data_IF_235870663990
#
_entry.id   IF_235870663990
#
_cell.length_a   1.000
_cell.length_b   1.000
_cell.length_c   1.000
_cell.angle_alpha   90.00
_cell.angle_beta   90.00
_cell.angle_gamma   90.00
#
_symmetry.space_group_name_H-M   'P 1'
#
loop_
_entity.id
_entity.type
_entity.pdbx_description
1 polymer ?
#
# COMPACT_ATOMS: atom_id res chain seq x y z
N UNK A 1 29.01 -10.71 -39.84
CA UNK A 1 28.65 -10.05 -38.94
C UNK A 1 27.49 -10.23 -38.40
N UNK A 2 26.84 -11.58 -37.45
CA UNK A 2 25.23 -10.73 -37.40
C UNK A 2 25.18 -10.50 -35.79
N UNK A 3 24.31 -9.27 -35.90
CA UNK A 3 24.02 -8.12 -34.53
C UNK A 3 23.41 -9.14 -33.08
N UNK A 4 23.56 -8.74 -32.23
CA UNK A 4 23.90 -8.62 -31.04
C UNK A 4 22.64 -8.92 -30.65
N UNK A 5 21.69 -9.82 -30.13
CA UNK A 5 19.85 -10.53 -29.59
C UNK A 5 20.19 -11.66 -28.22
N UNK A 6 20.79 -9.99 -27.18
CA UNK A 6 20.85 -10.77 -25.82
C UNK A 6 19.55 -10.27 -25.51
N UNK A 7 18.53 -10.68 -25.85
CA UNK A 7 17.25 -10.76 -25.06
C UNK A 7 17.24 -11.92 -23.98
N UNK A 8 17.91 -11.24 -22.79
CA UNK A 8 17.34 -11.78 -21.34
C UNK A 8 15.25 -11.61 -21.12
N UNK A 9 14.56 -12.63 -21.04
CA UNK A 9 13.96 -12.64 -20.36
C UNK A 9 13.58 -11.93 -19.37
N UNK A 10 12.79 -10.51 -19.52
CA UNK A 10 12.17 -9.62 -18.59
C UNK A 10 11.11 -10.31 -17.83
N UNK A 11 11.40 -11.21 -17.00
CA UNK A 11 10.56 -11.74 -16.38
C UNK A 11 10.06 -11.25 -15.53
N UNK A 12 8.76 -9.90 -15.62
CA UNK A 12 7.98 -9.33 -14.93
C UNK A 12 8.62 -9.56 -13.56
N UNK A 13 9.51 -8.25 -12.93
CA UNK A 13 9.71 -8.54 -11.18
C UNK A 13 7.96 -8.65 -10.48
N UNK A 14 7.51 -9.79 -9.94
CA UNK A 14 6.58 -9.86 -9.03
C UNK A 14 6.10 -8.81 -8.29
N UNK A 15 7.23 -8.42 -7.42
CA UNK A 15 7.09 -7.31 -7.02
C UNK A 15 6.63 -5.59 -7.50
N UNK A 16 7.55 -5.33 -8.77
CA UNK A 16 6.97 -4.21 -9.36
C UNK A 16 5.37 -4.63 -10.00
N UNK A 17 4.86 -5.58 -10.81
CA UNK A 17 3.72 -6.04 -10.52
C UNK A 17 2.54 -5.02 -9.56
N UNK A 18 2.54 -5.78 -8.48
CA UNK A 18 1.76 -5.34 -7.16
C UNK A 18 2.20 -4.05 -6.82
N UNK A 19 3.17 -3.33 -6.87
CA UNK A 19 3.66 -2.32 -6.64
C UNK A 19 2.25 -1.42 -7.82
N UNK A 20 2.41 -1.78 -8.96
CA UNK A 20 1.71 -0.86 -9.68
C UNK A 20 0.35 -0.80 -9.33
N UNK A 21 -0.33 -2.21 -9.02
CA UNK A 21 -1.42 -2.61 -8.52
C UNK A 21 -2.27 -2.04 -7.39
N UNK A 22 -1.22 -2.13 -6.67
CA UNK A 22 -1.53 -1.09 -5.11
C UNK A 22 -1.38 0.24 -5.43
N UNK A 23 -0.45 0.78 -6.02
CA UNK A 23 -0.51 1.95 -6.91
C UNK A 23 -1.42 2.57 -7.25
N UNK A 24 -2.26 1.88 -8.27
CA UNK A 24 -3.80 2.50 -8.53
C UNK A 24 -4.82 2.04 -7.61
N UNK A 25 -4.70 1.02 -6.84
CA UNK A 25 -6.14 1.04 -6.10
C UNK A 25 -5.99 2.24 -5.17
N UNK A 26 -4.59 2.51 -4.07
CA UNK A 26 -4.33 3.39 -3.57
C UNK A 26 -5.11 4.89 -4.13
N UNK A 27 -5.05 5.40 -5.82
CA UNK A 27 -5.38 6.31 -6.37
C UNK A 27 -6.43 6.30 -6.25
N UNK A 28 -7.23 5.01 -6.62
CA UNK A 28 -8.92 5.19 -6.58
C UNK A 28 -9.54 5.52 -5.07
N UNK A 29 -8.90 5.49 -3.84
CA UNK A 29 -9.27 4.51 -2.76
C UNK A 29 -9.32 6.63 -2.39
N UNK A 30 -7.65 7.68 -3.02
CA UNK A 30 -7.84 8.68 -2.56
C UNK A 30 -8.86 9.39 -3.52
N UNK A 31 -9.49 8.99 -4.62
CA UNK A 31 -10.59 9.70 -5.49
C UNK A 31 -11.42 9.03 -4.92
N UNK A 32 -11.92 8.32 -4.15
CA UNK A 32 -13.20 8.22 -3.68
C UNK A 32 -13.26 8.87 -2.04
N UNK A 33 -12.12 8.69 -1.29
CA UNK A 33 -12.20 9.72 0.07
C UNK A 33 -12.48 11.17 -0.62
N UNK A 34 -11.43 11.82 -1.61
CA UNK A 34 -11.91 12.96 -1.92
C UNK A 34 -13.61 13.11 -2.26
N UNK A 35 -14.01 12.46 -2.91
CA UNK A 35 -15.52 12.22 -3.42
C UNK A 35 -16.74 11.96 -1.92
N UNK A 36 -16.08 11.55 -0.94
CA UNK A 36 -16.66 11.43 0.55
C UNK A 36 -16.37 12.47 1.33
N UNK A 37 -15.63 13.12 1.41
CA UNK A 37 -15.30 14.73 2.12
C UNK A 37 -16.18 15.58 1.28
N UNK A 38 -16.88 15.44 -0.13
CA UNK A 38 -17.94 16.71 -0.76
C UNK A 38 -18.97 15.85 0.02
N UNK A 39 -19.26 15.01 0.28
CA UNK A 39 -21.12 14.75 0.63
C UNK A 39 -21.10 15.34 1.76
N UNK A 40 -22.96 15.49 2.03
CA UNK A 40 -23.32 16.20 2.79
C UNK A 40 -23.05 15.10 4.64
N UNK A 41 -22.87 14.92 5.30
CA UNK A 41 -23.45 13.83 6.13
C UNK A 41 -25.15 13.22 6.29
N UNK A 42 -25.61 14.01 6.05
CA UNK A 42 -26.69 13.87 5.65
C UNK A 42 -27.23 13.28 4.69
N UNK A 43 -26.20 13.10 3.51
CA UNK A 43 -26.31 12.45 2.28
C UNK A 43 -26.75 10.30 2.55
N UNK A 44 -27.98 9.98 1.94
CA UNK A 44 -27.97 8.93 2.00
C UNK A 44 -26.40 7.66 1.51
N UNK A 45 -25.47 8.28 0.83
CA UNK A 45 -24.18 8.03 0.46
C UNK A 45 -23.32 8.36 1.42
N UNK A 46 -23.51 9.15 2.28
CA UNK A 46 -22.60 8.89 3.32
C UNK A 46 -21.83 8.17 3.88
N UNK A 47 -22.60 7.17 4.68
CA UNK A 47 -22.36 6.17 5.36
C UNK A 47 -22.07 4.87 4.82
N UNK A 48 -22.52 5.05 3.38
CA UNK A 48 -22.31 3.78 2.42
C UNK A 48 -21.03 3.87 1.94
N UNK A 49 -20.44 4.74 1.17
CA UNK A 49 -19.49 5.73 0.65
C UNK A 49 -18.11 4.92 1.66
N UNK A 50 -18.46 5.60 3.00
CA UNK A 50 -17.44 5.62 3.96
C UNK A 50 -17.08 4.20 4.08
N UNK A 51 -17.74 3.32 4.54
CA UNK A 51 -17.99 2.14 4.53
C UNK A 51 -17.49 1.13 3.60
N UNK A 52 -17.47 1.67 2.12
CA UNK A 52 -16.39 1.45 1.11
C UNK A 52 -15.56 1.52 1.17
N UNK A 53 -15.04 2.63 1.28
CA UNK A 53 -13.67 3.23 0.89
C UNK A 53 -12.55 2.24 2.92
N UNK A 54 -13.48 2.49 3.79
CA UNK A 54 -12.75 1.67 4.75
C UNK A 54 -12.71 -0.02 4.59
N UNK A 55 -13.32 -0.71 3.52
CA UNK A 55 -13.52 -2.17 3.13
C UNK A 55 -11.88 -1.82 2.43
N UNK A 56 -11.48 -0.82 1.30
CA UNK A 56 -10.64 -1.19 0.31
C UNK A 56 -9.35 -0.78 0.65
N UNK A 57 -9.65 0.40 2.07
CA UNK A 57 -8.12 0.70 2.88
C UNK A 57 -8.05 -0.59 3.34
N UNK A 58 -8.69 -1.57 4.35
CA UNK A 58 -8.01 -2.68 5.15
C UNK A 58 -7.36 -3.95 3.98
N UNK A 59 -7.86 -4.33 3.01
CA UNK A 59 -7.81 -4.84 1.66
C UNK A 59 -6.32 -4.17 1.37
N UNK A 60 -6.04 -2.56 0.78
CA UNK A 60 -4.62 -2.83 0.91
C UNK A 60 -3.69 -2.74 1.79
N UNK A 61 -4.19 -3.05 3.23
CA UNK A 61 -3.10 -2.58 4.36
C UNK A 61 -2.47 -4.09 4.48
N UNK A 62 -3.80 -5.47 4.42
CA UNK A 62 -2.98 -6.47 3.91
C UNK A 62 -1.90 -6.62 2.79
N UNK A 63 -2.48 -6.42 1.23
CA UNK A 63 -1.51 -6.53 0.54
C UNK A 63 0.40 -5.66 0.54
N UNK A 64 -0.34 -4.61 1.53
CA UNK A 64 1.21 -3.75 1.85
C UNK A 64 2.17 -4.92 2.51
N UNK A 65 1.57 -5.35 3.77
CA UNK A 65 1.74 -6.18 4.49
C UNK A 65 2.65 -7.45 4.47
N UNK A 66 1.91 -8.01 3.37
CA UNK A 66 2.41 -8.93 2.49
C UNK A 66 3.72 -8.89 1.35
N UNK A 67 3.58 -7.78 0.99
CA UNK A 67 4.96 -6.97 0.37
C UNK A 67 5.89 -6.30 1.28
N UNK A 68 5.64 -6.22 2.07
CA UNK A 68 6.33 -5.61 3.54
C UNK A 68 7.18 -6.95 4.42
N UNK A 69 6.74 -7.67 4.29
CA UNK A 69 7.08 -9.70 4.44
C UNK A 69 8.00 -10.29 3.20
N UNK A 70 7.72 -9.54 2.18
CA UNK A 70 8.50 -10.48 0.95
C UNK A 70 9.81 -9.34 1.05
N UNK A 71 10.09 -8.11 1.47
CA UNK A 71 10.79 -7.43 1.51
C UNK A 71 12.02 -7.79 2.37
N UNK A 72 11.26 -8.70 3.28
CA UNK A 72 11.79 -8.87 4.84
C UNK A 72 12.62 -10.32 4.65
N UNK A 73 11.93 -11.09 3.50
CA UNK A 73 12.39 -12.50 3.46
C UNK A 73 13.74 -11.84 2.39
N UNK A 74 13.61 -11.00 1.49
CA UNK A 74 14.56 -10.54 0.40
C UNK A 74 15.89 -10.09 1.17
N UNK A 75 15.60 -9.33 2.34
CA UNK A 75 16.82 -8.77 2.91
C UNK A 75 17.49 -9.52 4.40
N UNK A 76 16.69 -11.28 4.06
CA UNK A 76 17.89 -12.58 4.94
C UNK A 76 18.04 -12.87 3.77
N UNK A 77 18.36 -13.09 2.61
CA UNK A 77 18.82 -13.62 1.76
C UNK A 77 18.84 -12.91 0.42
N UNK A 78 19.87 -11.61 -0.29
CA UNK A 78 20.16 -11.11 -0.69
C UNK A 78 20.12 -11.63 -2.17
N UNK A 79 21.23 -12.58 -1.69
CA UNK A 79 22.06 -13.52 -3.10
C UNK A 79 21.29 -13.81 -3.94
N UNK A 80 20.12 -14.53 -3.50
CA UNK A 80 19.07 -15.32 -3.79
C UNK A 80 17.84 -14.36 -4.92
N UNK A 81 17.71 -13.13 -4.07
CA UNK A 81 16.94 -12.65 -4.71
C UNK A 81 17.38 -11.27 -6.01
N UNK A 82 18.82 -11.70 -5.93
CA UNK A 82 19.33 -11.12 -7.07
C UNK A 82 19.32 -9.08 -6.74
N UNK A 83 18.62 -8.94 -5.44
CA UNK A 83 18.18 -7.01 -5.32
C UNK A 83 19.74 -6.41 -5.22
N UNK A 84 19.69 -5.31 -5.86
CA UNK A 84 20.56 -4.30 -5.00
C UNK A 84 20.02 -3.61 -3.69
N UNK A 85 20.95 -3.17 -2.64
CA UNK A 85 20.87 -2.72 -1.40
C UNK A 85 19.87 -1.47 -1.99
N UNK A 86 20.17 -1.20 -2.64
CA UNK A 86 19.57 0.17 -3.47
C UNK A 86 17.63 -0.08 -3.65
N UNK A 87 17.72 -1.08 -4.64
CA UNK A 87 16.51 -1.71 -5.11
C UNK A 87 15.09 -1.90 -3.55
N UNK A 88 16.00 -2.55 -2.72
CA UNK A 88 15.46 -2.92 -1.64
C UNK A 88 14.87 -1.62 -1.03
N UNK A 89 15.71 -0.91 -0.28
CA UNK A 89 15.57 0.73 0.10
C UNK A 89 14.45 1.70 -0.53
N UNK A 90 14.02 1.41 -2.08
CA UNK A 90 13.37 2.03 -2.55
C UNK A 90 12.20 1.35 -2.73
N UNK A 91 12.16 -0.52 -2.57
CA UNK A 91 10.82 -0.92 -1.93
C UNK A 91 10.07 -0.88 -0.43
N UNK A 92 11.20 -0.89 0.42
CA UNK A 92 10.93 -0.61 1.69
C UNK A 92 10.33 1.02 1.76
N UNK A 93 10.64 1.97 0.91
CA UNK A 93 10.15 3.31 1.14
C UNK A 93 8.97 3.37 0.54
N UNK A 94 8.85 2.92 -0.44
CA UNK A 94 7.19 2.81 -1.00
C UNK A 94 6.49 2.17 -0.33
N UNK A 95 6.57 1.02 0.41
CA UNK A 95 5.38 0.58 1.50
C UNK A 95 5.12 0.72 2.36
N UNK A 96 6.22 1.81 3.50
CA UNK A 96 6.13 2.32 4.22
C UNK A 96 5.28 3.57 4.04
N UNK A 97 5.86 4.12 2.87
CA UNK A 97 5.06 5.44 2.94
C UNK A 97 3.41 5.32 2.69
N UNK A 98 3.02 4.14 1.38
CA UNK A 98 1.95 4.26 1.21
C UNK A 98 0.93 3.45 2.53
N UNK A 99 1.24 2.80 3.53
CA UNK A 99 1.26 2.34 4.72
C UNK A 99 0.74 3.36 5.62
N UNK A 100 1.45 4.38 5.33
CA UNK A 100 1.45 5.58 6.58
C UNK A 100 0.31 6.38 6.36
N UNK A 101 0.12 6.57 4.47
CA UNK A 101 -0.67 6.88 3.91
C UNK A 101 -2.44 6.50 4.08
N UNK A 102 -2.33 4.99 3.97
CA UNK A 102 -3.34 4.31 4.45
C UNK A 102 -3.81 4.41 5.54
N UNK A 103 -3.28 4.63 6.73
CA UNK A 103 -3.26 4.72 8.20
C UNK A 103 -4.03 6.02 8.11
N UNK A 104 -3.56 7.07 7.49
CA UNK A 104 -4.11 8.72 7.87
C UNK A 104 -5.27 8.99 7.26
N UNK A 105 -5.30 7.79 6.04
CA UNK A 105 -6.91 7.87 5.53
C UNK A 105 -7.92 7.12 6.45
N UNK A 106 -7.75 5.95 6.90
CA UNK A 106 -8.42 5.46 7.74
C UNK A 106 -8.66 6.15 8.96
N UNK A 107 -7.21 6.66 9.77
CA UNK A 107 -7.87 7.75 11.03
C UNK A 107 -8.77 8.66 10.28
N UNK A 108 -8.72 9.29 9.67
CA UNK A 108 -10.09 10.11 9.08
C UNK A 108 -10.98 10.23 8.68
N UNK A 109 -11.29 8.85 8.70
CA UNK A 109 -12.70 8.19 8.04
C UNK A 109 -13.46 7.58 9.85
N UNK A 110 -12.29 7.03 10.08
CA UNK A 110 -12.65 6.13 11.62
C UNK A 110 -11.36 6.57 12.42
N UNK A 111 -12.00 7.77 12.98
CA UNK A 111 -10.92 7.95 14.23
C UNK A 111 -11.24 7.62 15.29
N UNK A 112 -10.12 6.55 15.42
CA UNK A 112 -10.37 5.21 16.57
C UNK A 112 -9.62 6.22 17.90
N UNK A 113 -10.75 6.38 19.35
CA UNK A 113 -10.25 6.68 20.08
C UNK A 113 -8.13 6.06 20.09
N UNK A 114 -7.50 7.07 20.32
CA UNK A 114 -6.13 6.85 21.02
C UNK A 114 -6.49 5.56 22.06
N UNK A 115 -5.72 4.45 21.52
CA UNK A 115 -6.11 3.37 22.83
C UNK A 115 -5.40 3.68 24.08
N UNK A 116 -6.69 4.47 25.32
CA UNK A 116 -6.52 4.88 26.36
C UNK A 116 -5.64 4.16 26.93
N UNK A 117 -4.43 5.01 27.39
CA UNK A 117 -3.47 4.68 27.95
C UNK A 117 -3.53 4.43 28.92
N UNK A 118 -3.63 3.25 29.96
CA UNK A 118 -3.88 2.50 31.58
C UNK A 118 -3.58 3.94 32.05
N UNK A 119 -4.47 4.91 32.72
CA UNK A 119 -4.36 6.08 33.70
C UNK A 119 -4.02 4.83 35.24
N UNK A 120 -3.05 4.86 35.92
CA UNK A 120 -2.44 4.80 36.79
C UNK A 120 -3.07 4.11 38.11
N UNK A 121 -2.40 3.20 38.45
CA UNK A 121 -1.98 2.77 40.07
C UNK A 121 -0.93 2.66 40.13
#
# INVERSE_FOLDING_TARGET
PRCTDSTPNSQVDPFRAVQEEVARVWNDIEGQVAKWQKLSPKSQRYEPTRQQILSDLSELQVDLSDMQNTIDMALKDPTKWALTPSELMTRQTFVRDLMAQANDARDMLDPSPPPSGRQGQ
#
